data_IF_499896554473
#
_entry.id   IF_499896554473
#
_cell.length_a   1.000
_cell.length_b   1.000
_cell.length_c   1.000
_cell.angle_alpha   90.00
_cell.angle_beta   90.00
_cell.angle_gamma   90.00
#
_symmetry.space_group_name_H-M   'P 1'
#
loop_
_entity.id
_entity.type
_entity.pdbx_description
1 polymer ?
#
# COMPACT_ATOMS: atom_id res chain seq x y z
N UNK A 1 -1.66 -26.92 8.57
CA UNK A 1 -1.77 -26.52 9.48
C UNK A 1 -2.31 -25.04 9.65
N UNK A 2 -3.67 -24.98 9.45
CA UNK A 2 -3.88 -23.46 9.73
C UNK A 2 -4.03 -23.07 11.02
N UNK A 3 -3.50 -21.86 11.76
CA UNK A 3 -3.72 -21.31 13.32
C UNK A 3 -5.10 -21.07 13.46
N UNK A 4 -5.50 -21.37 14.17
CA UNK A 4 -6.71 -21.24 14.81
C UNK A 4 -7.07 -19.94 15.39
N UNK A 5 -7.45 -18.83 15.11
CA UNK A 5 -7.15 -17.54 15.80
C UNK A 5 -7.60 -16.32 14.85
N UNK A 6 -8.66 -16.29 13.86
CA UNK A 6 -9.67 -15.50 13.52
C UNK A 6 -10.95 -15.48 14.62
N UNK A 7 -11.24 -14.63 15.18
CA UNK A 7 -12.46 -14.45 15.95
C UNK A 7 -13.33 -13.50 15.09
N UNK A 8 -14.08 -14.38 14.69
CA UNK A 8 -15.37 -13.59 14.15
C UNK A 8 -15.60 -12.89 14.98
N UNK A 9 -16.21 -11.63 14.77
CA UNK A 9 -16.20 -10.24 15.71
C UNK A 9 -18.19 -10.16 15.83
N UNK A 10 -18.53 -11.10 16.34
CA UNK A 10 -20.18 -11.24 16.53
C UNK A 10 -20.51 -9.69 16.69
N UNK A 11 -21.67 -9.40 15.59
CA UNK A 11 -22.53 -8.68 15.87
C UNK A 11 -23.38 -8.55 17.46
N UNK A 12 -22.92 -7.56 18.46
CA UNK A 12 -23.46 -7.59 19.02
C UNK A 12 -24.78 -6.88 19.11
N UNK A 13 -25.48 -7.44 18.83
CA UNK A 13 -27.28 -7.26 19.25
C UNK A 13 -27.51 -6.50 20.07
N UNK A 14 -27.28 -5.12 20.84
CA UNK A 14 -27.63 -4.35 21.71
C UNK A 14 -29.41 -4.12 22.00
N UNK A 15 -30.26 -5.05 21.95
CA UNK A 15 -31.76 -4.56 22.02
C UNK A 15 -32.07 -3.39 23.09
N UNK A 16 -31.73 -1.93 22.47
CA UNK A 16 -32.18 -1.30 22.38
C UNK A 16 -33.82 -0.87 22.14
N UNK A 17 -34.58 -0.30 22.39
CA UNK A 17 -35.70 0.30 22.00
C UNK A 17 -35.89 1.13 20.13
N UNK A 18 -34.22 1.29 20.27
CA UNK A 18 -33.79 1.89 18.84
C UNK A 18 -32.93 0.74 18.04
N UNK A 19 -33.13 -0.22 17.07
CA UNK A 19 -32.72 -0.81 16.31
C UNK A 19 -31.76 0.01 15.34
N UNK A 20 -30.20 0.25 15.52
CA UNK A 20 -29.89 1.19 14.10
C UNK A 20 -28.99 -0.24 13.60
N UNK A 21 -29.32 -0.07 12.30
CA UNK A 21 -28.73 -0.69 11.50
C UNK A 21 -27.42 -0.19 11.36
N UNK A 22 -26.30 -0.91 11.53
CA UNK A 22 -25.03 -0.62 11.63
C UNK A 22 -24.27 -1.38 9.51
N UNK A 23 -24.41 -0.61 8.46
CA UNK A 23 -23.90 -1.35 7.42
C UNK A 23 -22.50 -0.86 7.89
N UNK A 24 -21.97 -2.45 8.13
CA UNK A 24 -20.57 -2.80 7.33
C UNK A 24 -20.22 -2.87 6.33
N UNK A 25 -19.95 -1.43 5.38
CA UNK A 25 -19.42 -1.39 3.92
C UNK A 25 -18.13 -2.39 4.14
N UNK A 26 -17.99 -3.63 3.40
CA UNK A 26 -17.10 -4.18 3.15
C UNK A 26 -15.87 -3.13 2.12
N UNK A 27 -14.96 -3.01 2.62
CA UNK A 27 -14.06 -1.76 1.84
C UNK A 27 -13.11 -2.94 1.26
N UNK A 28 -13.11 -2.43 -0.26
CA UNK A 28 -11.87 -3.36 -0.70
C UNK A 28 -10.39 -3.22 -0.10
N UNK A 29 -9.67 -4.57 0.30
CA UNK A 29 -8.10 -4.39 0.98
C UNK A 29 -8.19 -5.91 0.22
N UNK A 30 -7.51 -5.59 -1.46
CA UNK A 30 -7.09 -6.62 -1.97
C UNK A 30 -5.59 -6.10 -2.66
N UNK A 31 -4.70 -7.61 -2.90
CA UNK A 31 -3.51 -7.63 -3.22
C UNK A 31 -3.47 -8.04 -4.97
N UNK A 32 -3.16 -7.19 -5.34
CA UNK A 32 -2.39 -7.50 -7.31
C UNK A 32 -1.16 -8.45 -7.23
N UNK A 33 -0.88 -9.92 -7.75
CA UNK A 33 0.50 -10.08 -8.14
C UNK A 33 0.74 -9.73 -9.24
N UNK A 34 1.49 -8.61 -9.59
CA UNK A 34 2.20 -8.03 -11.05
C UNK A 34 3.14 -8.86 -11.73
N UNK A 35 4.15 -9.34 -10.50
CA UNK A 35 5.36 -10.00 -10.81
C UNK A 35 5.51 -11.53 -9.70
N UNK A 36 5.69 -12.65 -9.82
CA UNK A 36 6.65 -12.70 -8.63
C UNK A 36 7.34 -14.03 -9.30
N UNK A 37 8.38 -13.59 -10.47
CA UNK A 37 9.68 -14.39 -10.97
C UNK A 37 11.20 -14.04 -9.60
N UNK A 38 11.93 -15.09 -9.56
CA UNK A 38 12.95 -14.62 -8.50
C UNK A 38 14.27 -13.69 -9.57
N UNK A 39 14.92 -14.03 -9.23
CA UNK A 39 16.17 -12.94 -10.06
C UNK A 39 16.66 -13.13 -11.28
N UNK A 40 16.49 -14.81 -12.10
CA UNK A 40 16.30 -15.11 -13.43
C UNK A 40 15.12 -14.90 -14.03
N UNK A 41 15.00 -13.91 -15.23
CA UNK A 41 14.51 -13.15 -15.69
C UNK A 41 13.44 -14.75 -16.70
N UNK A 42 12.17 -14.75 -16.70
CA UNK A 42 11.50 -15.54 -17.99
C UNK A 42 10.62 -15.22 -18.39
N UNK A 43 10.26 -16.10 -19.67
CA UNK A 43 9.18 -15.74 -20.36
C UNK A 43 7.93 -15.33 -20.32
N UNK A 44 7.53 -16.40 -18.92
CA UNK A 44 6.15 -16.60 -18.45
C UNK A 44 5.89 -15.72 -16.97
N UNK A 45 7.17 -15.65 -16.47
CA UNK A 45 6.74 -14.60 -15.04
C UNK A 45 7.94 -13.14 -15.24
N UNK A 46 7.18 -12.21 -14.65
CA UNK A 46 7.75 -10.94 -14.51
C UNK A 46 8.43 -11.15 -13.28
N UNK A 47 9.80 -10.40 -13.17
CA UNK A 47 10.47 -10.07 -12.20
C UNK A 47 9.81 -9.98 -10.36
N UNK A 48 9.66 -9.47 -9.16
CA UNK A 48 8.54 -9.41 -8.07
C UNK A 48 7.92 -8.10 -8.35
N UNK A 49 6.89 -7.91 -8.08
CA UNK A 49 5.68 -6.73 -7.88
C UNK A 49 4.56 -7.12 -7.83
N UNK A 50 4.08 -6.55 -6.41
CA UNK A 50 2.57 -6.54 -5.58
C UNK A 50 2.54 -5.20 -5.63
N UNK A 51 1.25 -5.11 -5.86
CA UNK A 51 0.55 -4.06 -5.25
C UNK A 51 -0.89 -4.38 -4.22
N UNK A 52 -0.37 -3.85 -2.92
CA UNK A 52 -1.86 -3.23 -2.38
C UNK A 52 -2.88 -2.68 -2.56
N UNK A 53 -4.52 -2.88 -2.76
CA UNK A 53 -5.18 -2.14 -3.14
C UNK A 53 -5.47 -2.27 -1.35
N UNK A 54 -5.58 -0.71 -0.91
CA UNK A 54 -7.12 -0.25 0.29
C UNK A 54 -7.28 0.88 -0.29
N UNK A 55 -9.02 0.91 -0.28
CA UNK A 55 -10.06 1.90 -0.33
C UNK A 55 -9.64 2.30 -1.77
N UNK A 56 -8.98 1.98 -2.70
CA UNK A 56 -8.54 2.66 -3.34
C UNK A 56 -7.19 4.00 -3.70
N UNK A 57 -6.64 3.41 -2.63
CA UNK A 57 -4.89 3.82 -2.56
C UNK A 57 -4.05 2.31 -2.95
N UNK A 58 -3.31 2.76 -3.81
CA UNK A 58 -2.34 1.61 -4.06
C UNK A 58 -1.16 1.91 -3.44
N UNK A 59 -0.69 0.83 -3.14
CA UNK A 59 1.15 0.63 -2.30
C UNK A 59 1.64 -0.58 -3.24
N UNK A 60 2.44 0.07 -3.51
CA UNK A 60 3.39 -0.92 -4.54
C UNK A 60 4.71 -1.91 -3.46
N UNK A 61 4.70 -3.11 -3.64
CA UNK A 61 5.95 -4.31 -2.98
C UNK A 61 6.79 -4.43 -3.71
N UNK A 62 7.89 -3.98 -3.97
CA UNK A 62 9.09 -4.03 -4.99
C UNK A 62 8.43 -3.76 -6.38
N UNK A 63 9.52 -3.22 -7.46
CA UNK A 63 9.43 -3.04 -8.13
C UNK A 63 10.43 -3.48 -9.45
N UNK A 64 10.47 -4.51 -9.52
CA UNK A 64 11.12 -5.48 -10.61
C UNK A 64 10.85 -5.13 -11.90
N UNK A 65 12.24 -5.49 -13.08
CA UNK A 65 11.83 -5.65 -14.49
C UNK A 65 10.53 -5.80 -14.98
N UNK A 66 9.98 -4.75 -15.53
CA UNK A 66 8.73 -4.74 -16.39
C UNK A 66 7.34 -4.76 -15.34
N UNK A 67 7.37 -4.10 -13.98
CA UNK A 67 6.58 -3.61 -13.07
C UNK A 67 5.68 -3.04 -13.92
N UNK A 68 6.08 -2.12 -14.50
CA UNK A 68 5.19 -0.45 -14.89
C UNK A 68 4.55 -1.18 -15.84
N UNK A 69 4.65 -2.34 -17.04
CA UNK A 69 3.83 -2.91 -17.94
C UNK A 69 2.69 -3.99 -17.07
N UNK A 70 3.28 -4.73 -16.58
CA UNK A 70 2.16 -5.15 -15.70
C UNK A 70 0.95 -4.01 -15.02
N UNK A 71 1.96 -3.06 -14.22
CA UNK A 71 0.39 -2.11 -13.90
C UNK A 71 -0.31 -2.11 -14.54
N UNK A 72 0.17 -1.41 -16.02
CA UNK A 72 -0.55 -1.15 -17.07
C UNK A 72 -1.92 -2.12 -17.22
N UNK A 73 -1.29 -3.33 -17.59
CA UNK A 73 -1.93 -4.32 -18.04
C UNK A 73 -3.06 -4.76 -16.87
N UNK A 74 -3.16 -4.37 -15.48
CA UNK A 74 -3.94 -4.68 -14.75
C UNK A 74 -4.85 -3.66 -14.61
N UNK A 75 -4.96 -2.35 -15.25
CA UNK A 75 -5.34 -1.47 -15.48
C UNK A 75 -5.99 -0.60 -14.04
N UNK A 76 -5.03 -0.83 -13.06
CA UNK A 76 -4.99 -0.07 -11.51
C UNK A 76 -4.29 1.52 -11.83
N UNK A 77 -5.07 2.53 -11.38
CA UNK A 77 -5.02 3.63 -11.52
C UNK A 77 -3.52 4.62 -11.11
N UNK A 78 -2.22 4.45 -12.00
CA UNK A 78 -1.02 4.92 -11.95
C UNK A 78 -1.54 6.59 -10.90
N UNK A 79 -2.15 7.37 -10.88
CA UNK A 79 -2.23 8.06 -10.32
C UNK A 79 -2.74 8.28 -8.74
N UNK A 80 -2.62 6.58 -8.59
CA UNK A 80 -3.32 6.60 -6.72
C UNK A 80 -2.22 5.60 -6.16
N UNK A 81 -0.94 5.40 -7.03
CA UNK A 81 0.08 4.68 -6.54
C UNK A 81 1.00 5.94 -6.23
N UNK A 82 1.15 6.19 -5.00
CA UNK A 82 2.13 7.21 -4.22
C UNK A 82 3.04 6.45 -2.96
N UNK A 83 3.15 5.48 -2.90
CA UNK A 83 4.07 4.76 -1.90
C UNK A 83 4.30 3.44 -2.57
N UNK A 84 5.75 3.16 -2.74
CA UNK A 84 6.54 1.65 -3.07
C UNK A 84 7.45 1.69 -1.86
N UNK A 85 7.12 0.39 -1.78
CA UNK A 85 8.16 -0.34 -0.42
C UNK A 85 8.98 -1.59 -0.94
N UNK A 86 10.29 -1.18 -0.95
CA UNK A 86 11.27 -1.98 -1.34
C UNK A 86 12.12 -2.72 -0.53
N UNK A 87 11.77 -4.14 -0.37
CA UNK A 87 11.98 -5.30 0.51
C UNK A 87 13.75 -5.15 0.73
N UNK A 88 14.36 -5.29 -0.53
CA UNK A 88 15.77 -5.08 -0.37
C UNK A 88 16.55 -5.27 -1.82
N UNK A 89 17.87 -4.41 -1.63
CA UNK A 89 18.35 -4.16 -2.68
C UNK A 89 18.92 -4.89 -3.91
N UNK A 90 18.07 -6.26 -4.25
CA UNK A 90 18.28 -6.82 -5.15
C UNK A 90 17.97 -6.37 -6.57
N UNK A 91 18.47 -6.47 -7.80
CA UNK A 91 18.07 -5.99 -8.76
C UNK A 91 16.61 -6.54 -9.37
N UNK A 92 16.24 -7.45 -8.89
CA UNK A 92 14.56 -8.05 -9.49
C UNK A 92 13.71 -7.24 -8.65
N UNK A 93 14.40 -6.78 -7.67
CA UNK A 93 13.11 -6.10 -6.63
C UNK A 93 13.37 -4.42 -6.92
N UNK A 94 13.60 -4.16 -7.49
CA UNK A 94 14.19 -2.36 -7.76
C UNK A 94 14.35 -1.87 -9.07
N UNK A 95 14.86 -2.80 -10.34
CA UNK A 95 15.05 -2.46 -11.65
C UNK A 95 13.95 -1.73 -12.71
N UNK A 96 12.75 -2.06 -12.20
CA UNK A 96 11.47 -1.62 -12.74
C UNK A 96 11.44 -0.28 -12.47
N UNK A 97 11.92 0.36 -11.64
CA UNK A 97 11.56 1.96 -10.54
C UNK A 97 11.89 2.89 -11.66
N UNK A 98 13.25 3.19 -12.46
CA UNK A 98 13.51 3.85 -13.09
C UNK A 98 12.40 4.05 -14.45
N UNK A 99 12.06 3.11 -15.07
CA UNK A 99 11.28 3.07 -16.54
C UNK A 99 9.73 3.02 -15.23
N UNK A 100 9.26 2.68 -14.65
CA UNK A 100 8.08 3.51 -13.93
C UNK A 100 8.10 5.12 -13.78
N UNK A 101 9.16 5.66 -12.70
CA UNK A 101 9.42 6.78 -12.33
C UNK A 101 9.59 7.64 -13.65
N UNK A 102 9.78 7.32 -14.77
CA UNK A 102 10.09 8.08 -16.16
C UNK A 102 8.51 8.10 -16.40
N UNK A 103 7.35 7.00 -16.41
CA UNK A 103 6.51 7.02 -16.93
C UNK A 103 5.41 7.79 -16.27
N UNK A 104 5.58 8.02 -14.83
CA UNK A 104 4.42 8.82 -14.25
C UNK A 104 5.13 10.40 -14.72
N UNK A 105 6.12 10.50 -14.87
CA UNK A 105 6.31 11.81 -15.40
C UNK A 105 5.75 12.19 -16.81
N UNK A 106 5.91 11.06 -17.78
CA UNK A 106 5.30 11.14 -18.80
C UNK A 106 3.71 11.29 -18.91
N UNK A 107 2.72 10.72 -18.01
CA UNK A 107 1.72 10.85 -17.65
C UNK A 107 1.35 11.95 -16.63
N UNK A 108 2.19 12.98 -16.83
CA UNK A 108 1.47 14.76 -15.58
C UNK A 108 1.74 14.53 -14.37
N UNK A 109 2.26 13.28 -14.14
CA UNK A 109 2.33 13.37 -12.04
C UNK A 109 2.77 14.83 -11.59
N UNK A 110 1.89 15.19 -10.85
CA UNK A 110 2.31 16.14 -9.98
C UNK A 110 2.41 16.09 -8.45
N UNK A 111 1.76 14.91 -8.32
CA UNK A 111 1.94 14.34 -6.62
C UNK A 111 3.23 13.94 -6.36
N UNK A 112 3.93 13.92 -5.15
CA UNK A 112 5.04 13.68 -4.63
C UNK A 112 5.17 11.67 -4.95
N UNK A 113 6.34 11.08 -5.02
CA UNK A 113 6.39 9.49 -5.32
C UNK A 113 7.69 9.20 -4.26
N UNK A 114 6.67 8.60 -2.43
CA UNK A 114 7.17 8.35 -1.81
C UNK A 114 7.66 7.08 -2.27
N UNK A 115 9.25 6.31 -1.66
CA UNK A 115 9.66 5.50 -1.98
C UNK A 115 10.74 4.65 -0.62
N UNK A 116 10.15 3.81 -0.25
CA UNK A 116 10.65 3.36 1.55
C UNK A 116 11.28 1.76 1.16
N UNK A 117 12.64 2.44 1.60
CA UNK A 117 13.74 1.45 1.28
C UNK A 117 14.53 1.02 2.28
N UNK A 118 15.74 0.00 2.27
CA UNK A 118 16.82 -0.32 2.96
C UNK A 118 17.31 0.43 2.51
N UNK A 119 18.58 1.40 3.49
CA UNK A 119 19.33 2.03 3.48
C UNK A 119 20.66 2.03 1.79
N UNK A 120 20.75 2.63 1.06
CA UNK A 120 21.55 2.58 -0.07
C UNK A 120 20.71 3.32 -1.30
N UNK A 121 19.36 2.68 -1.10
CA UNK A 121 18.61 2.80 -2.34
C UNK A 121 18.31 4.18 -3.04
N UNK A 122 18.39 5.56 -2.55
CA UNK A 122 18.43 6.74 -2.78
C UNK A 122 20.08 7.38 -2.76
N UNK A 123 21.20 7.04 -2.45
CA UNK A 123 22.39 6.97 -3.39
C UNK A 123 22.81 6.43 -4.62
N UNK A 124 22.30 5.30 -4.99
CA UNK A 124 21.99 4.40 -6.60
C UNK A 124 21.36 5.51 -7.49
N UNK A 125 19.96 5.66 -6.77
CA UNK A 125 19.01 6.52 -7.79
C UNK A 125 19.11 7.88 -7.88
N UNK A 126 19.23 8.20 -7.14
CA UNK A 126 20.00 9.91 -7.76
C UNK A 126 20.48 10.26 -8.73
N UNK A 127 21.60 10.00 -9.10
CA UNK A 127 22.46 10.13 -9.82
C UNK A 127 21.48 9.72 -11.47
N UNK A 128 20.98 8.64 -11.39
CA UNK A 128 19.90 8.29 -12.27
C UNK A 128 18.79 9.33 -12.68
N UNK A 129 18.39 9.41 -11.74
CA UNK A 129 16.88 10.33 -11.76
C UNK A 129 17.64 11.91 -12.08
N UNK A 130 18.63 12.33 -11.36
CA UNK A 130 19.27 13.84 -11.98
C UNK A 130 19.42 14.27 -13.27
N UNK A 131 20.02 12.69 -14.02
CA UNK A 131 20.13 12.51 -15.28
C UNK A 131 19.38 12.64 -16.44
N UNK A 132 18.39 11.62 -16.27
CA UNK A 132 17.01 10.98 -17.19
C UNK A 132 16.08 11.78 -16.47
N UNK A 133 15.93 11.94 -15.43
CA UNK A 133 14.55 12.67 -15.22
C UNK A 133 14.31 14.08 -15.04
N UNK A 134 15.16 15.14 -15.19
CA UNK A 134 15.78 16.40 -14.87
C UNK A 134 14.50 17.48 -14.80
N UNK A 135 13.33 17.11 -15.42
CA UNK A 135 12.35 17.94 -15.97
C UNK A 135 10.73 17.31 -15.58
N UNK A 136 11.18 16.62 -14.86
CA UNK A 136 9.75 15.95 -13.79
C UNK A 136 8.69 16.98 -13.59
N UNK A 137 7.51 16.80 -13.43
CA UNK A 137 6.67 17.76 -12.71
C UNK A 137 6.34 17.51 -11.06
N UNK A 138 6.71 16.39 -10.75
CA UNK A 138 6.63 16.08 -9.13
C UNK A 138 8.29 15.57 -8.79
N UNK A 139 8.37 15.11 -7.83
CA UNK A 139 9.31 14.86 -6.87
C UNK A 139 9.16 13.67 -6.26
N UNK A 140 10.26 12.47 -6.59
CA UNK A 140 11.06 11.54 -5.46
C UNK A 140 11.20 11.46 -4.36
N UNK A 141 10.57 11.04 -3.47
CA UNK A 141 11.48 11.09 -2.02
C UNK A 141 11.36 10.07 -1.70
N UNK A 142 13.21 9.68 -0.93
CA UNK A 142 13.11 8.61 -0.55
C UNK A 142 13.00 8.64 0.87
N UNK A 143 12.93 7.36 1.23
CA UNK A 143 12.75 6.98 2.76
C UNK A 143 13.18 5.64 3.03
N UNK A 144 14.51 5.76 4.10
CA UNK A 144 15.46 4.95 4.03
C UNK A 144 15.56 4.62 5.55
N UNK A 145 15.25 3.66 5.88
CA UNK A 145 15.05 2.64 6.92
C UNK A 145 16.10 1.16 7.25
N UNK A 146 16.30 0.83 8.48
CA UNK A 146 16.96 -0.24 8.95
C UNK A 146 16.14 -1.57 9.07
N UNK A 147 16.82 -2.63 8.53
CA UNK A 147 15.66 -3.88 8.51
C UNK A 147 15.90 -4.69 9.76
N UNK A 148 17.18 -3.90 10.47
CA UNK A 148 17.24 -5.24 11.84
C UNK A 148 16.24 -5.29 12.83
N UNK A 149 15.15 -4.37 12.90
CA UNK A 149 14.16 -4.60 13.69
C UNK A 149 12.88 -4.06 12.99
N UNK A 150 11.61 -4.34 13.64
CA UNK A 150 10.28 -3.97 13.32
C UNK A 150 10.46 -2.63 13.55
N UNK A 151 10.06 -1.69 12.03
CA UNK A 151 10.19 -0.56 12.63
C UNK A 151 8.81 0.24 11.66
N UNK A 152 7.86 0.94 12.00
CA UNK A 152 6.32 1.45 11.80
C UNK A 152 7.19 2.76 10.50
N UNK A 153 7.00 2.39 9.24
CA UNK A 153 7.34 3.48 7.87
C UNK A 153 6.49 4.42 7.39
N UNK A 154 5.37 3.70 7.79
CA UNK A 154 4.57 4.51 6.97
C UNK A 154 2.55 4.38 7.98
N UNK A 155 2.28 5.83 8.06
CA UNK A 155 1.07 5.82 9.01
C UNK A 155 0.10 6.50 8.02
N UNK A 156 -1.04 6.13 7.92
CA UNK A 156 -2.26 7.55 7.91
C UNK A 156 -3.49 7.00 8.83
N UNK A 157 -4.68 8.06 8.20
CA UNK A 157 -5.77 7.73 8.75
C UNK A 157 -6.52 6.30 8.82
N UNK A 158 -6.07 5.65 7.88
CA UNK A 158 -6.58 4.29 7.40
C UNK A 158 -5.79 2.82 8.11
N UNK A 159 -4.47 3.17 7.81
CA UNK A 159 -3.54 1.42 7.78
C UNK A 159 -2.31 2.73 8.17
N UNK A 160 -1.20 1.02 8.87
CA UNK A 160 0.08 1.58 8.76
C UNK A 160 0.60 0.69 8.11
N UNK A 161 2.24 0.75 8.15
CA UNK A 161 3.15 -0.06 7.34
C UNK A 161 4.16 -0.23 8.35
N UNK A 162 4.35 -1.56 8.49
CA UNK A 162 5.39 -2.37 9.59
C UNK A 162 6.70 -2.73 9.14
N UNK A 163 7.94 -2.75 9.00
CA UNK A 163 8.57 -4.09 8.72
C UNK A 163 8.67 -4.96 9.51
N UNK A 164 8.73 -6.20 8.74
CA UNK A 164 9.23 -7.43 9.30
C UNK A 164 10.80 -7.76 9.09
N UNK A 165 11.45 -8.10 9.93
CA UNK A 165 13.08 -8.09 9.37
C UNK A 165 13.26 -9.84 8.93
N UNK A 166 13.74 -9.99 7.93
CA UNK A 166 13.90 -11.13 7.33
C UNK A 166 15.16 -11.91 7.22
N UNK A 167 16.00 -13.12 7.21
CA UNK A 167 16.68 -13.54 7.09
C UNK A 167 17.31 -13.79 5.89
N UNK A 168 18.30 -12.90 5.18
CA UNK A 168 18.74 -12.60 3.70
C UNK A 168 20.46 -12.33 3.64
N UNK A 169 21.08 -12.48 2.62
CA UNK A 169 22.47 -12.14 1.87
C UNK A 169 22.36 -10.84 2.12
N UNK A 170 21.64 -10.24 2.28
CA UNK A 170 21.61 -8.45 2.18
C UNK A 170 20.46 -8.37 3.73
N UNK A 171 20.97 -6.90 3.69
CA UNK A 171 19.46 -6.56 4.24
C UNK A 171 18.36 -6.47 3.67
N UNK A 172 17.05 -7.28 4.51
CA UNK A 172 15.72 -7.55 3.58
C UNK A 172 14.75 -7.57 5.01
N UNK A 173 13.57 -6.65 4.99
CA UNK A 173 12.57 -7.33 5.38
C UNK A 173 10.94 -7.29 4.54
N UNK A 174 10.12 -7.98 4.86
CA UNK A 174 8.60 -8.08 4.74
C UNK A 174 7.75 -6.57 5.26
N UNK A 175 6.61 -6.36 4.67
CA UNK A 175 5.84 -5.61 5.19
C UNK A 175 4.59 -5.98 5.72
N UNK A 176 4.42 -5.67 7.08
CA UNK A 176 3.24 -5.60 7.20
C UNK A 176 1.96 -4.64 7.54
N UNK A 177 1.50 -4.91 6.52
CA UNK A 177 -0.46 -3.54 6.38
C UNK A 177 -1.51 -4.10 7.15
N UNK A 178 -1.06 -3.37 7.94
CA UNK A 178 -2.59 -3.09 8.87
C UNK A 178 -3.50 -1.97 8.88
N UNK A 179 -4.69 -2.48 8.74
CA UNK A 179 -5.81 -1.63 8.53
C UNK A 179 -6.04 -0.99 9.72
N UNK A 180 -6.23 0.10 10.30
CA UNK A 180 -6.81 0.76 11.18
C UNK A 180 -8.35 0.95 11.51
N UNK A 181 -8.73 0.13 13.21
CA UNK A 181 -10.52 0.88 13.51
C UNK A 181 -11.06 1.77 12.88
N UNK A 182 -12.18 1.67 12.28
CA UNK A 182 -13.15 2.94 11.78
C UNK A 182 -14.35 2.99 13.13
N UNK A 183 -14.38 4.35 13.02
CA UNK A 183 -15.88 4.68 13.73
C UNK A 183 -16.95 3.75 12.54
N UNK A 184 -18.10 3.58 13.41
CA UNK A 184 -18.86 2.96 12.54
C UNK A 184 -19.80 4.10 12.29
N UNK A 185 -19.86 3.67 10.84
CA UNK A 185 -21.01 5.22 10.17
C UNK A 185 -22.52 4.53 10.19
N UNK A 186 -22.93 5.66 10.49
CA UNK A 186 -24.25 5.53 10.90
C UNK A 186 -24.79 6.44 9.52
N UNK A 187 -26.09 5.53 9.00
CA UNK A 187 -27.04 5.72 7.97
C UNK A 187 -27.84 6.84 8.49
N UNK A 188 -27.68 7.73 8.01
CA UNK A 188 -28.20 9.25 8.18
C UNK A 188 -30.10 9.12 7.75
N UNK A 189 -30.81 8.69 6.67
CA UNK A 189 -31.21 8.08 6.10
C UNK A 189 -32.06 7.07 7.62
N UNK A 190 -31.57 6.46 8.45
CA UNK A 190 -31.82 5.69 9.43
C UNK A 190 -31.90 6.49 10.73
N UNK A 191 -31.12 7.84 10.55
CA UNK A 191 -30.99 8.85 12.13
C UNK A 191 -32.69 9.65 11.99
N UNK A 192 -33.07 9.63 10.87
CA UNK A 192 -34.26 10.15 10.24
C UNK A 192 -35.74 9.43 10.44
N UNK A 193 -35.45 7.86 9.93
CA UNK A 193 -36.52 7.34 10.56
C UNK A 193 -36.71 6.90 11.48
N UNK A 194 -35.53 6.53 12.27
CA UNK A 194 -35.81 6.46 13.64
C UNK A 194 -36.09 7.56 14.93
N UNK A 195 -35.93 8.79 14.28
CA UNK A 195 -36.31 10.36 15.38
C UNK A 195 -35.59 10.64 16.03
N UNK A 196 -33.81 9.76 15.91
CA UNK A 196 -32.96 9.31 16.62
C UNK A 196 -32.16 11.30 17.31
N UNK A 197 -32.54 11.09 18.52
CA UNK A 197 -31.79 13.05 19.15
C UNK A 197 -30.65 12.84 18.62
N UNK A 198 -30.50 14.39 18.14
CA UNK A 198 -29.05 14.55 18.30
C UNK A 198 -28.10 15.00 18.79
N UNK A 199 -28.44 14.87 20.04
CA UNK A 199 -27.48 14.58 21.39
C UNK A 199 -27.34 12.97 21.29
N UNK A 200 -28.33 12.01 21.18
CA UNK A 200 -27.69 10.32 21.42
C UNK A 200 -26.25 10.31 19.62
N UNK A 201 -26.74 11.41 18.84
CA UNK A 201 -25.16 11.14 17.83
C UNK A 201 -23.95 11.44 18.51
N UNK A 202 -23.72 12.17 19.64
CA UNK A 202 -22.33 12.34 19.94
C UNK A 202 -22.15 11.22 20.94
N UNK A 203 -23.02 9.78 21.05
CA UNK A 203 -22.77 9.20 21.91
C UNK A 203 -22.41 7.99 20.95
N UNK A 204 -22.90 7.73 20.22
CA UNK A 204 -22.48 6.50 19.13
C UNK A 204 -21.15 6.92 18.04
#
# INVERSE_FOLDING_TARGET
>A
KLHPGIKNERVHFILLPVCIIFVSVMEKFELHILGCGSALPTTRHFATSQVVNLRDKLFMIDCGEGAQMQLRKSRLKFSRLNHIFISHLHGDHCFGLMGLISTFGLLGRTAELHIHSPKGLEELFSPLLAFFCKNMSYQVVFHEFDTKEPVLIYEDRSMTVTTIPLQHRIPCCGFLFAEKPRPNHIIREMIDFYQVPVYELNRI
#
